data_IF_879906725096
#
_entry.id   IF_879906725096
#
_cell.length_a   1.000
_cell.length_b   1.000
_cell.length_c   1.000
_cell.angle_alpha   90.00
_cell.angle_beta   90.00
_cell.angle_gamma   90.00
#
_symmetry.space_group_name_H-M   'P 1'
#
loop_
_entity.id
_entity.type
_entity.pdbx_description
1 polymer ?
#
# COMPACT_ATOMS: atom_id res chain seq x y z
N UNK A 1 21.52 13.52 8.12
CA UNK A 1 20.24 12.59 8.80
C UNK A 1 19.15 13.03 8.08
N UNK A 2 18.28 11.83 7.61
CA UNK A 2 16.44 12.35 7.08
C UNK A 2 15.83 13.33 7.29
N UNK A 3 15.54 13.18 8.71
CA UNK A 3 15.39 14.19 9.59
C UNK A 3 15.22 15.57 9.13
N UNK A 4 16.56 16.02 8.71
CA UNK A 4 17.24 17.22 8.57
C UNK A 4 16.80 17.75 7.47
N UNK A 5 16.49 16.61 6.32
CA UNK A 5 16.03 17.00 4.60
C UNK A 5 14.59 17.97 4.91
N UNK A 6 13.76 17.36 6.05
CA UNK A 6 12.30 17.68 6.13
C UNK A 6 12.05 18.88 6.95
N UNK A 7 13.17 19.30 7.39
CA UNK A 7 12.86 20.47 8.30
C UNK A 7 11.97 22.05 8.13
N UNK A 8 11.79 22.29 6.56
CA UNK A 8 11.50 23.25 6.37
C UNK A 8 10.26 22.91 4.90
N UNK A 9 9.70 22.05 5.39
CA UNK A 9 8.69 21.28 4.40
C UNK A 9 7.72 20.99 5.28
N UNK A 10 6.15 21.45 4.71
CA UNK A 10 5.04 21.44 5.75
C UNK A 10 4.87 20.59 6.30
N UNK A 11 4.99 19.02 6.17
CA UNK A 11 5.05 17.34 6.39
C UNK A 11 6.43 17.40 7.83
N UNK A 12 7.44 18.52 8.01
CA UNK A 12 8.06 18.64 9.13
C UNK A 12 7.93 18.26 11.03
N UNK A 13 6.47 18.62 10.90
CA UNK A 13 6.26 18.19 12.16
C UNK A 13 5.59 16.68 12.33
N UNK A 14 4.66 16.16 11.30
CA UNK A 14 4.68 14.90 11.43
C UNK A 14 5.32 13.73 11.13
N UNK A 15 6.92 14.31 10.19
CA UNK A 15 8.29 13.61 10.12
C UNK A 15 8.67 13.26 11.27
N UNK A 16 8.38 14.02 12.14
CA UNK A 16 9.21 14.35 13.54
C UNK A 16 8.09 13.77 14.42
N UNK A 17 7.46 13.83 14.58
CA UNK A 17 6.57 12.98 15.45
C UNK A 17 6.07 11.29 14.94
N UNK A 18 6.32 10.74 13.70
CA UNK A 18 7.16 10.01 13.16
C UNK A 18 8.10 9.27 14.31
N UNK A 19 8.71 9.83 13.71
CA UNK A 19 10.30 9.61 14.21
C UNK A 19 10.93 9.16 15.80
N UNK A 20 9.69 10.07 16.73
CA UNK A 20 9.50 10.16 18.00
C UNK A 20 8.61 8.46 18.65
N UNK A 21 8.06 8.45 17.66
CA UNK A 21 7.07 6.98 17.54
C UNK A 21 7.95 6.18 18.35
N UNK A 22 7.24 5.71 19.70
CA UNK A 22 7.85 4.26 20.34
C UNK A 22 7.25 3.25 20.06
N UNK A 23 7.91 2.18 19.02
CA UNK A 23 6.98 1.06 18.80
C UNK A 23 7.32 0.40 19.66
N UNK A 24 6.11 0.17 19.60
CA UNK A 24 5.92 -1.54 21.19
C UNK A 24 6.12 -3.07 20.45
N UNK A 25 7.43 -3.05 19.27
CA UNK A 25 7.94 -3.96 18.70
C UNK A 25 9.13 -4.51 19.20
N UNK A 26 9.61 -5.69 19.19
CA UNK A 26 10.93 -6.02 20.09
C UNK A 26 11.76 -5.96 18.38
N UNK A 27 12.93 -5.68 18.44
CA UNK A 27 13.88 -4.80 17.73
C UNK A 27 14.19 -6.23 16.99
N UNK A 28 14.43 -7.13 17.28
CA UNK A 28 14.20 -8.14 16.29
C UNK A 28 13.29 -8.96 15.73
N UNK A 29 12.11 -8.17 15.82
CA UNK A 29 10.79 -7.89 15.02
C UNK A 29 10.44 -6.96 13.95
N UNK A 30 11.48 -5.63 14.37
CA UNK A 30 10.75 -4.37 13.44
C UNK A 30 10.82 -4.64 12.04
N UNK A 31 11.94 -5.46 11.78
CA UNK A 31 12.15 -5.22 10.20
C UNK A 31 10.89 -6.03 9.41
N UNK A 32 10.65 -7.79 9.99
CA UNK A 32 9.39 -8.02 9.53
C UNK A 32 8.47 -7.64 9.77
N UNK A 33 7.51 -6.95 10.71
CA UNK A 33 6.95 -6.01 11.22
C UNK A 33 6.89 -5.06 9.86
N UNK A 34 7.88 -3.99 9.58
CA UNK A 34 8.17 -2.95 8.31
C UNK A 34 7.70 -3.54 7.16
N UNK A 35 8.16 -5.18 6.96
CA UNK A 35 7.60 -5.71 5.60
C UNK A 35 6.36 -6.23 5.63
N UNK A 36 5.97 -6.51 6.67
CA UNK A 36 4.72 -6.80 6.58
C UNK A 36 3.69 -5.65 6.42
N UNK A 37 3.84 -4.38 6.83
CA UNK A 37 3.46 -3.35 6.54
C UNK A 37 3.39 -2.84 5.12
N UNK A 38 4.53 -3.21 4.40
CA UNK A 38 4.82 -2.77 2.85
C UNK A 38 4.02 -3.77 2.35
N UNK A 39 4.08 -5.34 2.80
CA UNK A 39 2.59 -6.39 2.19
C UNK A 39 1.53 -5.71 2.30
N UNK A 40 1.36 -5.33 2.96
CA UNK A 40 -0.75 -4.79 3.42
C UNK A 40 -0.59 -3.43 2.71
N UNK A 41 0.22 -2.90 2.40
CA UNK A 41 -0.14 -1.06 1.46
C UNK A 41 -0.02 -1.89 -0.09
N UNK A 42 0.74 -2.57 -0.05
CA UNK A 42 0.52 -3.84 -1.51
C UNK A 42 -1.38 -4.23 -2.14
N UNK A 43 -1.39 -4.70 -0.85
CA UNK A 43 -2.76 -5.33 -0.85
C UNK A 43 -3.66 -4.07 -1.23
N UNK A 44 -4.01 -3.05 -0.51
CA UNK A 44 -4.80 -1.71 -0.51
C UNK A 44 -4.41 -1.20 -2.18
N UNK A 45 -3.18 -0.81 -3.07
CA UNK A 45 -3.35 -0.78 -3.83
C UNK A 45 -4.03 -1.90 -4.48
N UNK A 46 -3.72 -2.83 -4.64
CA UNK A 46 -4.21 -3.66 -5.19
C UNK A 46 -5.98 -3.81 -5.73
N UNK A 47 -6.28 -3.43 -4.67
CA UNK A 47 -7.62 -3.45 -4.03
C UNK A 47 -8.45 -2.23 -4.64
N UNK A 48 -7.95 -1.31 -4.82
CA UNK A 48 -8.41 0.06 -5.71
C UNK A 48 -8.41 -0.43 -7.01
N UNK A 49 -6.74 -1.29 -7.62
CA UNK A 49 -7.48 -1.56 -9.19
C UNK A 49 -8.39 -2.29 -9.66
N UNK A 50 -8.69 -3.22 -8.49
CA UNK A 50 -9.74 -4.27 -9.08
C UNK A 50 -11.11 -3.67 -8.31
N UNK A 51 -11.34 -2.60 -7.98
CA UNK A 51 -12.93 -1.74 -7.11
C UNK A 51 -12.71 -0.99 -8.33
N UNK A 52 -11.95 -0.32 -8.84
CA UNK A 52 -11.88 1.00 -10.15
C UNK A 52 -12.44 0.11 -11.11
N UNK A 53 -12.13 -1.35 -11.80
CA UNK A 53 -12.49 -2.00 -12.50
C UNK A 53 -13.88 -3.06 -12.52
N UNK A 54 -14.04 -2.62 -11.50
CA UNK A 54 -15.56 -3.25 -10.69
C UNK A 54 -16.60 -2.31 -11.10
N UNK A 55 -16.26 -1.03 -10.31
CA UNK A 55 -16.83 0.08 -10.44
C UNK A 55 -17.48 0.54 -12.25
N UNK A 56 -16.51 0.19 -12.50
CA UNK A 56 -16.91 0.23 -14.50
C UNK A 56 -17.35 -0.71 -15.20
N UNK A 57 -17.41 -1.97 -14.52
CA UNK A 57 -17.85 -3.00 -15.06
C UNK A 57 -19.35 -2.88 -15.01
N UNK A 58 -19.53 -2.35 -14.10
CA UNK A 58 -20.79 -2.35 -13.44
C UNK A 58 -21.89 -1.09 -13.85
N UNK A 59 -21.57 0.04 -14.62
CA UNK A 59 -21.67 1.02 -15.35
C UNK A 59 -21.66 0.84 -16.92
N UNK A 60 -20.54 0.59 -17.63
CA UNK A 60 -20.58 0.66 -18.68
C UNK A 60 -19.53 -0.98 -19.77
N UNK A 61 -19.69 -1.64 -18.40
CA UNK A 61 -18.92 -2.85 -18.61
C UNK A 61 -17.41 -2.66 -19.26
N UNK A 62 -17.10 -3.65 -19.58
CA UNK A 62 -15.43 -3.60 -19.47
C UNK A 62 -14.95 -4.47 -20.88
N UNK A 63 -13.86 -3.76 -21.18
CA UNK A 63 -13.10 -4.38 -22.69
C UNK A 63 -12.58 -5.57 -22.08
N UNK A 64 -11.87 -6.03 -23.28
CA UNK A 64 -11.41 -7.49 -23.03
C UNK A 64 -10.19 -6.91 -22.35
N UNK A 65 -9.24 -6.13 -22.83
CA UNK A 65 -7.98 -5.61 -22.51
C UNK A 65 -8.28 -5.19 -20.48
N UNK A 66 -9.40 -5.01 -20.34
CA UNK A 66 -9.68 -4.46 -18.58
C UNK A 66 -10.20 -6.29 -18.19
N UNK A 67 -11.02 -6.87 -18.96
CA UNK A 67 -10.95 -8.24 -18.14
C UNK A 67 -9.53 -9.16 -18.40
N UNK A 68 -8.57 -8.65 -18.85
CA UNK A 68 -7.78 -9.39 -18.67
C UNK A 68 -6.26 -8.31 -17.16
N UNK A 69 -6.76 -7.39 -17.11
CA UNK A 69 -6.12 -6.14 -16.56
C UNK A 69 -6.76 -7.11 -14.96
N UNK A 70 -8.05 -7.47 -15.11
CA UNK A 70 -8.95 -7.61 -13.92
C UNK A 70 -8.62 -8.74 -13.35
N UNK A 71 -8.09 -9.91 -14.27
CA UNK A 71 -7.63 -10.99 -13.62
C UNK A 71 -6.67 -11.24 -13.17
N UNK A 72 -5.23 -10.11 -13.88
CA UNK A 72 -4.16 -10.07 -13.51
C UNK A 72 -4.41 -9.22 -12.32
N UNK A 73 -4.82 -8.38 -11.67
CA UNK A 73 -5.10 -8.19 -10.18
C UNK A 73 -5.20 -9.63 -9.43
N UNK A 74 -6.52 -9.71 -9.41
CA UNK A 74 -7.09 -10.72 -8.54
C UNK A 74 -5.75 -11.69 -8.68
N UNK A 75 -5.36 -12.26 -9.67
CA UNK A 75 -4.53 -13.52 -9.29
C UNK A 75 -3.17 -12.70 -8.40
N UNK A 76 -2.62 -11.68 -9.11
CA UNK A 76 -1.53 -10.91 -8.02
C UNK A 76 -2.52 -10.83 -6.48
N UNK A 77 -3.11 -10.37 -5.86
CA UNK A 77 -3.77 -10.25 -4.50
C UNK A 77 -3.64 -11.89 -4.55
N UNK A 78 -4.09 -13.02 -5.06
CA UNK A 78 -3.69 -14.09 -3.84
C UNK A 78 -2.43 -14.96 -4.02
N UNK A 79 -1.65 -14.06 -4.59
CA UNK A 79 -0.06 -14.23 -4.72
C UNK A 79 0.77 -13.56 -3.49
N UNK A 80 -0.35 -12.77 -2.64
CA UNK A 80 0.77 -12.24 -1.97
C UNK A 80 -0.46 -12.20 -0.61
N UNK A 81 -1.44 -12.91 -0.31
CA UNK A 81 -2.05 -13.21 0.60
C UNK A 81 -1.82 -14.40 0.96
N UNK A 82 -1.87 -15.71 -0.15
CA UNK A 82 -1.60 -17.27 0.25
C UNK A 82 0.04 -17.18 0.42
#
# INVERSE_FOLDING_TARGET
VLIEYWRNHPQAAFIHQLAQWEHMIPEEGIKEEFLGMIRQLNIVGIDEEINRLLAKAAQEGLSEEEKIELSTWIAKKKSIVN
#
